data_IF_166695238837
#
_entry.id   IF_166695238837
#
_cell.length_a   1.000
_cell.length_b   1.000
_cell.length_c   1.000
_cell.angle_alpha   90.00
_cell.angle_beta   90.00
_cell.angle_gamma   90.00
#
_symmetry.space_group_name_H-M   'P 1'
#
loop_
_entity.id
_entity.type
_entity.pdbx_description
1 polymer ?
#
# COMPACT_ATOMS: atom_id res chain seq x y z
N UNK A 1 18.88 5.90 -17.56
CA UNK A 1 17.48 6.11 -17.08
C UNK A 1 17.20 5.27 -15.86
N UNK A 2 16.04 5.64 -15.11
CA UNK A 2 16.13 4.67 -13.89
C UNK A 2 14.76 3.93 -14.70
N UNK A 3 14.07 2.90 -14.33
CA UNK A 3 13.51 1.99 -14.19
C UNK A 3 12.93 1.70 -12.07
N UNK A 4 11.44 1.94 -12.61
CA UNK A 4 11.07 1.42 -11.25
C UNK A 4 9.73 0.50 -11.23
N UNK A 5 9.55 -0.86 -10.70
CA UNK A 5 8.52 -1.20 -10.82
C UNK A 5 8.10 -1.82 -9.20
N UNK A 6 6.72 -1.44 -9.03
CA UNK A 6 6.31 -1.56 -7.73
C UNK A 6 6.86 0.00 -6.84
N UNK A 7 7.43 0.83 -7.43
CA UNK A 7 8.17 1.78 -6.81
C UNK A 7 7.63 3.31 -7.23
N UNK A 8 7.86 4.01 -6.97
CA UNK A 8 7.38 5.74 -7.30
C UNK A 8 8.80 6.41 -6.69
N UNK A 9 8.90 7.93 -8.13
CA UNK A 9 10.17 8.59 -7.08
C UNK A 9 9.86 9.49 -5.83
N UNK A 10 10.51 9.59 -5.17
CA UNK A 10 10.84 10.11 -3.71
C UNK A 10 12.10 11.13 -4.14
N UNK A 11 12.13 12.18 -5.33
CA UNK A 11 13.24 13.36 -5.16
C UNK A 11 12.80 13.82 -3.80
N UNK A 12 14.03 14.73 -2.92
CA UNK A 12 14.19 15.77 -2.41
C UNK A 12 12.86 16.99 -2.49
N UNK A 13 11.96 16.55 -0.76
CA UNK A 13 10.82 17.81 -1.21
C UNK A 13 9.45 17.76 -2.41
N UNK A 14 10.13 16.41 -2.96
CA UNK A 14 8.86 16.19 -4.25
C UNK A 14 7.11 15.05 -3.07
N UNK A 15 6.10 15.68 -3.25
CA UNK A 15 5.05 14.69 -2.63
C UNK A 15 5.20 13.06 -3.23
N UNK A 16 4.99 12.33 -2.42
CA UNK A 16 4.95 11.02 -2.48
C UNK A 16 3.29 10.16 -1.68
N UNK A 17 2.90 9.42 -2.57
CA UNK A 17 1.93 9.09 -2.46
C UNK A 17 2.16 7.62 -2.21
N UNK A 18 1.69 6.68 -0.95
CA UNK A 18 1.78 5.58 -0.35
C UNK A 18 0.91 4.76 -0.38
N UNK A 19 -0.31 4.19 -1.26
CA UNK A 19 -1.55 3.58 -0.83
C UNK A 19 -1.31 1.97 0.08
N UNK A 20 -2.08 1.87 0.73
CA UNK A 20 -2.69 1.19 1.49
C UNK A 20 -3.35 0.06 0.52
N UNK A 21 -4.07 -1.22 1.87
CA UNK A 21 -5.09 -1.71 0.62
C UNK A 21 -6.55 -1.27 1.09
N UNK A 22 -7.15 -2.14 0.93
CA UNK A 22 -8.98 -1.71 1.11
C UNK A 22 -9.42 -1.31 2.75
N UNK A 23 -8.34 -2.11 3.37
CA UNK A 23 -8.69 -1.28 4.90
C UNK A 23 -7.68 -0.98 5.93
N UNK A 24 -6.45 -0.77 5.03
CA UNK A 24 -5.48 -0.47 5.56
C UNK A 24 -5.05 2.01 4.80
N UNK A 25 -4.48 2.10 6.36
CA UNK A 25 -4.10 3.52 6.15
C UNK A 25 -3.71 3.64 4.73
N UNK A 26 -3.99 4.89 3.79
CA UNK A 26 -2.73 5.74 2.66
C UNK A 26 -2.05 6.43 3.28
N UNK A 27 -0.69 7.06 2.94
CA UNK A 27 0.03 8.17 3.32
C UNK A 27 0.42 8.86 2.18
N UNK A 28 0.27 10.35 2.57
CA UNK A 28 0.86 11.26 1.80
C UNK A 28 2.37 11.59 3.00
N UNK A 29 3.90 11.53 1.80
CA UNK A 29 5.17 11.80 2.44
C UNK A 29 5.66 12.43 1.72
N UNK A 30 7.11 13.17 2.11
CA UNK A 30 7.79 13.97 1.19
C UNK A 30 9.01 12.81 1.26
N UNK A 31 9.61 12.89 -0.56
CA UNK A 31 10.84 12.17 -0.55
C UNK A 31 11.96 13.34 0.19
N UNK A 32 12.77 12.51 0.55
CA UNK A 32 14.11 12.72 0.80
C UNK A 32 15.44 12.59 -0.20
N UNK A 33 14.49 12.68 -1.49
CA UNK A 33 16.15 12.01 -2.15
C UNK A 33 17.14 11.49 -1.83
N UNK A 34 17.11 10.48 -1.29
CA UNK A 34 17.90 9.49 -1.20
C UNK A 34 18.90 8.67 -2.23
N UNK A 35 19.86 9.07 -2.29
CA UNK A 35 20.78 8.83 -3.39
C UNK A 35 21.07 6.77 -3.27
N UNK A 36 21.33 6.40 -2.35
CA UNK A 36 21.22 4.41 -2.28
C UNK A 36 19.96 4.16 -2.56
N UNK A 37 19.00 5.02 -3.08
CA UNK A 37 17.89 4.44 -3.37
C UNK A 37 17.45 5.14 -4.78
N UNK A 38 18.18 5.16 -5.35
CA UNK A 38 18.29 6.23 -6.39
C UNK A 38 16.72 7.40 -6.37
N UNK A 39 16.50 8.26 -5.29
CA UNK A 39 15.61 8.72 -4.94
C UNK A 39 14.14 8.22 -5.12
N UNK A 40 14.20 6.90 -4.86
CA UNK A 40 12.97 6.36 -5.04
C UNK A 40 12.51 5.70 -3.18
N UNK A 41 10.67 5.78 -3.73
CA UNK A 41 10.27 4.86 -2.22
C UNK A 41 9.61 3.42 -3.00
N UNK A 42 8.91 2.82 -2.18
CA UNK A 42 7.83 2.25 -2.76
C UNK A 42 6.42 2.51 -2.88
N UNK A 43 5.97 2.25 -3.55
CA UNK A 43 4.68 2.45 -4.29
C UNK A 43 3.45 2.00 -3.48
N UNK A 44 3.16 0.83 -2.47
CA UNK A 44 2.13 0.72 -1.53
C UNK A 44 2.71 0.02 -0.77
N UNK A 45 1.47 -0.71 0.11
CA UNK A 45 1.55 -2.49 0.48
C UNK A 45 2.55 -3.72 -0.04
N UNK A 46 1.84 -3.69 -1.32
CA UNK A 46 2.42 -5.03 -1.52
C UNK A 46 2.05 -6.27 -1.24
N UNK A 47 1.92 -7.47 -2.10
CA UNK A 47 1.04 -8.38 -1.75
C UNK A 47 1.52 -9.28 -0.81
N UNK A 48 1.05 -10.15 0.11
CA UNK A 48 1.39 -10.95 0.44
C UNK A 48 0.81 -12.05 0.17
N UNK A 49 -0.30 -12.11 -0.39
CA UNK A 49 -0.68 -13.71 -0.75
C UNK A 49 -0.98 -13.68 -2.48
N UNK A 50 -0.96 -14.75 -2.84
CA UNK A 50 -1.30 -14.54 -4.39
C UNK A 50 -2.57 -14.66 -4.63
N UNK A 51 -2.99 -13.99 -5.70
CA UNK A 51 -4.72 -13.87 -6.14
C UNK A 51 -5.04 -15.07 -5.88
N UNK A 52 -4.97 -16.48 -6.36
CA UNK A 52 -5.28 -17.57 -6.57
C UNK A 52 -5.71 -18.04 -5.10
N UNK A 53 -4.44 -17.81 -4.11
CA UNK A 53 -4.56 -18.57 -2.73
C UNK A 53 -5.96 -17.25 -1.88
N UNK A 54 -5.80 -16.48 -2.28
CA UNK A 54 -6.68 -15.31 -1.67
C UNK A 54 -8.01 -15.69 -1.80
N UNK A 55 -8.73 -16.06 -3.54
CA UNK A 55 -9.77 -16.04 -3.48
C UNK A 55 -10.47 -17.94 -2.78
N UNK A 56 -9.01 -18.52 -2.57
CA UNK A 56 -9.62 -19.76 -1.16
C UNK A 56 -10.11 -19.59 0.17
N UNK A 57 -9.51 -18.37 0.62
CA UNK A 57 -9.89 -17.77 1.97
C UNK A 57 -11.10 -17.69 2.17
N UNK A 58 -11.71 -17.90 3.23
CA UNK A 58 -13.14 -17.78 3.88
C UNK A 58 -13.47 -15.98 3.89
N UNK A 59 -14.25 -15.43 3.93
CA UNK A 59 -14.56 -13.82 4.30
C UNK A 59 -13.67 -13.07 5.66
N UNK A 60 -13.68 -14.52 7.14
CA UNK A 60 -13.62 -14.03 7.90
C UNK A 60 -12.10 -14.04 8.01
N UNK A 61 -11.21 -14.98 7.17
CA UNK A 61 -9.97 -15.11 7.37
C UNK A 61 -9.58 -13.87 6.12
N UNK A 62 -9.72 -13.63 5.21
CA UNK A 62 -10.30 -12.04 4.59
C UNK A 62 -10.00 -10.64 5.10
N UNK A 63 -11.06 -10.55 6.47
CA UNK A 63 -10.79 -9.70 7.11
C UNK A 63 -11.83 -8.23 6.05
N UNK A 64 -13.12 -9.57 5.67
CA UNK A 64 -14.05 -8.82 4.29
C UNK A 64 -15.21 -7.34 5.51
N UNK A 65 -15.49 -8.33 6.51
CA UNK A 65 -16.52 -7.65 7.68
C UNK A 65 -15.67 -6.28 7.89
N UNK A 66 -14.31 -6.03 7.93
CA UNK A 66 -13.83 -5.01 8.50
C UNK A 66 -13.39 -3.59 7.81
N UNK A 67 -14.14 -3.92 6.77
CA UNK A 67 -14.37 -2.65 5.46
C UNK A 67 -15.55 -2.10 4.62
N UNK A 68 -15.74 -1.21 4.56
CA UNK A 68 -17.02 -0.87 3.78
C UNK A 68 -15.91 -0.72 2.10
N UNK A 69 -16.19 -1.91 1.30
CA UNK A 69 -16.51 -2.09 -0.32
C UNK A 69 -17.39 -2.14 -0.85
N UNK A 70 -17.54 -1.58 -2.15
CA UNK A 70 -18.38 -1.21 -3.12
C UNK A 70 -17.22 -2.24 -4.31
N UNK A 71 -17.91 -3.26 -4.56
CA UNK A 71 -17.21 -4.25 -5.62
C UNK A 71 -17.58 -4.82 -7.24
N UNK A 72 -17.60 -4.30 -7.72
CA UNK A 72 -18.42 -5.11 -9.11
C UNK A 72 -18.97 -6.84 -9.13
N UNK A 73 -17.75 -6.90 -8.69
CA UNK A 73 -17.50 -8.51 -8.54
C UNK A 73 -16.97 -9.03 -7.57
N UNK A 74 -17.60 -9.92 -7.18
CA UNK A 74 -17.04 -10.67 -5.64
C UNK A 74 -15.66 -11.56 -5.38
N UNK A 75 -15.31 -12.07 -6.93
CA UNK A 75 -14.02 -12.18 -6.99
C UNK A 75 -12.67 -11.35 -6.59
N UNK A 76 -13.44 -9.87 -7.33
CA UNK A 76 -12.14 -9.01 -7.16
C UNK A 76 -12.44 -8.50 -5.78
N UNK A 77 -13.46 -8.64 -5.12
CA UNK A 77 -12.88 -8.13 -3.38
C UNK A 77 -12.64 -9.13 -2.73
N UNK A 78 -12.73 -10.72 -3.35
CA UNK A 78 -11.63 -11.80 -2.39
C UNK A 78 -10.24 -11.31 -2.80
N UNK A 79 -9.88 -10.96 -3.98
CA UNK A 79 -8.93 -10.73 -4.41
C UNK A 79 -7.80 -9.39 -3.64
N UNK A 80 -8.60 -8.74 -2.87
CA UNK A 80 -8.00 -7.13 -3.14
C UNK A 80 -8.28 -6.88 -1.47
N UNK A 81 -8.86 -8.18 -0.70
CA UNK A 81 -8.93 -8.18 0.50
C UNK A 81 -7.87 -7.51 1.65
N UNK A 82 -7.93 -6.82 2.53
CA UNK A 82 -6.76 -6.63 3.70
C UNK A 82 -6.39 -7.98 4.21
N UNK A 83 -6.32 -9.01 4.05
CA UNK A 83 -5.50 -9.84 4.71
C UNK A 83 -4.41 -10.41 3.23
N UNK A 84 -5.43 -9.98 2.07
CA UNK A 84 -4.13 -10.24 0.67
C UNK A 84 -2.84 -9.53 0.38
N UNK A 85 -2.62 -8.19 1.07
CA UNK A 85 -1.75 -7.41 1.16
C UNK A 85 -0.71 -7.65 2.55
N UNK A 86 0.04 -6.39 2.59
CA UNK A 86 1.13 -6.78 3.71
C UNK A 86 0.65 -5.64 4.48
N UNK A 87 1.41 -5.73 5.71
CA UNK A 87 1.12 -4.59 6.42
C UNK A 87 1.81 -3.16 6.37
N UNK A 88 0.88 -2.42 5.84
CA UNK A 88 1.69 -1.02 5.56
C UNK A 88 2.15 0.15 6.15
N UNK A 89 2.21 -0.13 7.90
CA UNK A 89 2.39 0.27 8.42
C UNK A 89 3.88 -0.12 8.30
N UNK A 90 4.18 -1.18 8.58
CA UNK A 90 6.01 -1.55 8.25
C UNK A 90 6.52 -1.19 6.90
N UNK A 91 5.72 -1.22 6.05
CA UNK A 91 6.51 -0.91 4.97
C UNK A 91 6.87 0.55 4.65
N UNK A 92 6.15 1.34 5.58
CA UNK A 92 6.47 3.38 6.13
C UNK A 92 7.37 2.95 6.93
N UNK A 93 7.35 2.05 7.99
CA UNK A 93 8.45 2.86 8.91
C UNK A 93 9.44 2.46 8.57
N UNK A 94 10.04 1.29 7.80
CA UNK A 94 10.94 1.31 7.16
C UNK A 94 11.87 1.95 6.20
N UNK A 95 11.33 2.59 5.34
CA UNK A 95 11.38 3.38 4.53
C UNK A 95 11.70 5.03 5.40
N UNK A 96 11.26 5.74 6.49
CA UNK A 96 11.71 6.32 7.43
C UNK A 96 12.14 6.10 8.10
N UNK A 97 12.57 5.24 8.72
CA UNK A 97 14.26 4.60 9.54
C UNK A 97 15.02 4.50 8.58
N UNK A 98 15.03 4.17 7.19
CA UNK A 98 15.80 4.51 6.31
C UNK A 98 16.44 5.72 5.69
N UNK A 99 15.73 6.58 6.01
CA UNK A 99 15.43 8.22 5.62
C UNK A 99 15.42 8.75 3.84
N UNK A 100 14.06 7.66 3.33
CA UNK A 100 14.13 7.69 1.74
C UNK A 100 12.95 8.81 2.01
N UNK A 101 11.67 8.74 3.22
CA UNK A 101 11.15 9.55 3.08
C UNK A 101 10.58 9.99 4.27
N UNK A 102 9.92 10.99 4.55
CA UNK A 102 9.54 11.63 5.65
C UNK A 102 7.57 11.69 5.60
N UNK A 103 6.67 11.28 7.28
CA UNK A 103 5.36 11.56 6.86
C UNK A 103 5.30 13.17 6.58
N UNK A 104 4.09 13.04 6.15
CA UNK A 104 2.84 14.47 5.68
C UNK A 104 1.77 14.44 6.68
N UNK A 105 1.35 13.06 6.07
CA UNK A 105 -0.03 13.08 6.32
C UNK A 105 -0.56 11.28 6.00
N UNK A 106 -1.56 10.75 7.45
CA UNK A 106 -2.35 9.56 7.00
C UNK A 106 -3.24 10.14 7.12
N UNK A 107 -4.25 8.46 5.98
CA UNK A 107 -5.15 9.03 5.66
C UNK A 107 -6.03 7.40 6.08
N UNK A 108 -6.91 7.78 6.62
CA UNK A 108 -7.69 6.30 6.97
C UNK A 108 -9.16 6.43 6.21
N UNK A 109 -9.29 4.58 5.15
CA UNK A 109 -10.15 4.69 4.40
C UNK A 109 -11.36 5.02 4.71
N UNK A 110 -12.41 5.56 4.33
CA UNK A 110 -13.92 5.22 4.77
C UNK A 110 -14.69 4.33 3.66
N UNK A 111 -14.34 4.53 2.51
CA UNK A 111 -15.26 3.32 1.50
C UNK A 111 -14.21 3.70 0.32
N UNK A 112 -14.53 2.13 0.02
CA UNK A 112 -13.71 1.54 -1.07
C UNK A 112 -14.21 1.13 -2.18
N UNK A 113 -14.13 1.78 -3.63
CA UNK A 113 -14.20 1.56 -4.64
C UNK A 113 -13.46 0.39 -5.73
N UNK A 114 -14.12 -1.15 -5.76
CA UNK A 114 -13.45 -1.67 -6.54
C UNK A 114 -13.93 -2.44 -7.76
#
# INVERSE_FOLDING_TARGET
AVHRKGATPAHAGDPVLIPGSMGQPSYLMVGLGNEHWLASASHGAGRALTRHRARQLDDERLGLSTVECIALHRERLREEAPAAYKDIGSVIDVQVEAGIVAPVARLRPLLTFK
#
